data_IF_208062886693
#
_entry.id   IF_208062886693
#
_cell.length_a   1.000
_cell.length_b   1.000
_cell.length_c   1.000
_cell.angle_alpha   90.00
_cell.angle_beta   90.00
_cell.angle_gamma   90.00
#
_symmetry.space_group_name_H-M   'P 1'
#
loop_
_entity.id
_entity.type
_entity.pdbx_description
1 polymer ?
#
# COMPACT_ATOMS: atom_id res chain seq x y z
N UNK A 1 31.53 -27.07 30.72
CA UNK A 1 32.41 -26.50 31.11
C UNK A 1 32.26 -25.32 29.96
N UNK A 2 31.28 -23.86 30.44
CA UNK A 2 30.70 -22.83 29.37
C UNK A 2 31.40 -21.84 29.59
N UNK A 3 32.08 -21.39 28.65
CA UNK A 3 32.19 -19.79 28.58
C UNK A 3 31.63 -18.86 27.22
N UNK A 4 30.88 -18.48 28.00
CA UNK A 4 29.59 -17.09 27.03
C UNK A 4 31.26 -16.10 26.85
N UNK A 5 31.03 -15.38 25.58
CA UNK A 5 31.70 -14.41 24.91
C UNK A 5 30.31 -13.62 24.56
N UNK A 6 29.55 -12.76 24.96
CA UNK A 6 28.35 -11.80 24.78
C UNK A 6 29.13 -10.41 23.87
N UNK A 7 28.17 -10.03 22.82
CA UNK A 7 29.07 -8.98 22.43
C UNK A 7 27.27 -8.39 21.32
N UNK A 8 26.55 -7.73 21.71
CA UNK A 8 26.39 -6.56 22.17
C UNK A 8 26.69 -5.87 21.18
N UNK A 9 25.29 -5.27 20.43
CA UNK A 9 25.17 -4.22 19.36
C UNK A 9 24.70 -4.83 18.64
N UNK A 10 23.36 -4.23 17.78
CA UNK A 10 22.77 -2.94 18.01
C UNK A 10 20.99 -3.20 18.09
N UNK A 11 20.53 -3.26 19.13
CA UNK A 11 19.17 -2.63 19.81
C UNK A 11 18.93 -1.36 19.11
N UNK A 12 17.96 -1.03 17.90
CA UNK A 12 17.21 -0.17 17.86
C UNK A 12 16.34 -0.39 16.62
N UNK A 13 15.34 -1.35 16.64
CA UNK A 13 14.30 -1.42 16.60
C UNK A 13 12.58 -2.28 17.03
N UNK A 14 12.58 -1.69 18.08
CA UNK A 14 11.75 -2.53 18.92
C UNK A 14 10.94 -0.94 19.29
N UNK A 15 9.37 -0.69 19.15
CA UNK A 15 8.76 0.45 19.19
C UNK A 15 7.51 -0.62 19.51
N UNK A 16 7.47 -1.27 20.50
CA UNK A 16 5.71 -1.74 20.79
C UNK A 16 4.97 -0.59 20.92
N UNK A 17 3.58 -1.12 20.45
CA UNK A 17 2.09 -0.51 20.59
C UNK A 17 2.33 0.84 22.32
N UNK A 18 1.79 2.12 21.99
CA UNK A 18 1.06 2.27 22.56
C UNK A 18 0.45 3.88 22.30
N UNK A 19 1.11 4.24 20.99
CA UNK A 19 0.26 5.78 20.61
C UNK A 19 -0.81 5.55 19.68
N UNK A 20 -1.97 4.92 19.50
CA UNK A 20 -2.73 5.07 18.78
C UNK A 20 -3.81 5.82 18.53
N UNK A 21 -3.67 6.96 19.51
CA UNK A 21 -5.02 7.91 19.33
C UNK A 21 -4.72 8.80 18.04
N UNK A 22 -3.32 8.87 17.62
CA UNK A 22 -2.50 9.89 16.22
C UNK A 22 -3.63 9.34 14.84
N UNK A 23 -3.63 8.51 14.83
CA UNK A 23 -4.16 8.10 13.14
C UNK A 23 -6.06 8.57 13.22
N UNK A 24 -6.42 8.32 14.10
CA UNK A 24 -7.88 8.68 14.27
C UNK A 24 -8.18 10.40 14.98
N UNK A 25 -7.56 10.91 14.91
CA UNK A 25 -7.58 12.08 15.50
C UNK A 25 -7.30 13.09 14.31
N UNK A 26 -6.42 12.80 13.40
CA UNK A 26 -6.24 13.51 12.56
C UNK A 26 -7.12 13.29 11.31
N UNK A 27 -7.66 12.87 11.36
CA UNK A 27 -8.92 12.26 9.62
C UNK A 27 -10.15 13.08 10.73
N UNK A 28 -10.24 12.68 11.85
CA UNK A 28 -11.44 13.26 13.05
C UNK A 28 -11.30 15.02 13.15
N UNK A 29 -10.64 16.08 12.89
CA UNK A 29 -9.87 17.09 12.29
C UNK A 29 -10.66 17.30 10.98
N UNK A 30 -10.52 16.88 9.87
CA UNK A 30 -10.46 17.73 8.67
C UNK A 30 -12.30 17.52 8.49
N UNK A 31 -12.91 16.65 8.89
CA UNK A 31 -14.40 16.56 9.23
C UNK A 31 -14.95 17.41 10.20
N UNK A 32 -14.46 17.74 11.13
CA UNK A 32 -15.38 19.10 12.03
C UNK A 32 -15.43 20.28 11.39
N UNK A 33 -14.35 20.50 10.89
CA UNK A 33 -14.80 21.96 9.72
C UNK A 33 -15.95 22.36 9.30
N UNK A 34 -16.69 21.16 8.84
CA UNK A 34 -17.88 21.51 8.45
C UNK A 34 -19.39 21.92 9.33
N UNK A 35 -19.07 23.14 9.57
CA UNK A 35 -20.32 23.62 10.59
C UNK A 35 -21.03 23.47 10.53
N UNK A 36 -22.91 23.18 11.51
CA UNK A 36 -23.87 23.22 11.56
C UNK A 36 -24.65 24.39 11.09
N UNK A 37 -25.70 24.61 9.90
CA UNK A 37 -26.65 25.88 9.73
C UNK A 37 -27.67 24.82 8.99
N UNK A 38 -28.69 24.61 10.23
CA UNK A 38 -30.07 24.58 10.13
C UNK A 38 -30.77 24.95 8.90
N UNK A 39 -31.81 23.77 8.23
CA UNK A 39 -33.40 23.97 7.86
C UNK A 39 -33.59 23.06 7.04
N UNK A 40 -34.58 22.44 7.42
CA UNK A 40 -35.46 21.18 6.82
C UNK A 40 -35.54 21.26 5.38
N UNK A 41 -35.69 20.72 4.25
CA UNK A 41 -36.74 20.51 3.01
C UNK A 41 -36.28 19.07 2.87
N UNK A 42 -37.15 17.75 2.51
CA UNK A 42 -36.49 16.74 1.68
C UNK A 42 -36.30 16.59 0.81
N UNK A 43 -35.17 16.83 0.20
CA UNK A 43 -34.24 16.01 -1.02
C UNK A 43 -33.56 14.88 -1.20
N UNK A 44 -34.11 13.87 -1.66
CA UNK A 44 -33.37 12.36 -1.87
C UNK A 44 -32.01 12.85 -2.55
N UNK A 45 -31.03 12.30 -1.39
CA UNK A 45 -29.61 12.37 -1.78
C UNK A 45 -29.29 11.18 -2.93
N UNK A 46 -29.25 11.89 -4.00
CA UNK A 46 -28.24 11.41 -5.33
C UNK A 46 -26.77 10.94 -4.49
N UNK A 47 -26.61 9.91 -4.82
CA UNK A 47 -25.35 9.38 -4.93
C UNK A 47 -24.17 10.36 -5.39
N UNK A 48 -23.61 11.03 -4.66
CA UNK A 48 -22.80 11.79 -5.22
C UNK A 48 -21.37 11.59 -5.24
N UNK A 49 -20.89 10.37 -4.62
CA UNK A 49 -19.54 9.44 -4.44
C UNK A 49 -19.06 8.15 -4.72
N UNK A 50 -19.79 7.86 -6.83
CA UNK A 50 -19.15 7.58 -7.71
C UNK A 50 -18.19 8.10 -8.57
N UNK A 51 -17.89 9.32 -8.93
CA UNK A 51 -17.58 10.09 -10.37
C UNK A 51 -15.73 10.20 -9.91
N UNK A 52 -15.42 10.15 -8.33
CA UNK A 52 -14.40 10.97 -8.09
C UNK A 52 -12.80 9.99 -8.40
N UNK A 53 -13.34 8.70 -7.46
CA UNK A 53 -12.44 7.52 -7.53
C UNK A 53 -12.06 6.82 -8.83
N UNK A 54 -13.21 6.89 -9.30
CA UNK A 54 -12.88 6.02 -11.01
C UNK A 54 -11.82 6.88 -12.34
N UNK A 55 -12.63 8.25 -11.91
CA UNK A 55 -11.53 9.67 -12.46
C UNK A 55 -10.30 9.18 -12.46
N UNK A 56 -9.47 9.04 -11.13
CA UNK A 56 -8.73 9.34 -10.55
C UNK A 56 -7.57 8.17 -11.47
N UNK A 57 -8.04 7.14 -11.04
CA UNK A 57 -7.09 5.61 -11.68
C UNK A 57 -7.32 5.63 -13.00
N UNK A 58 -8.03 5.94 -13.64
CA UNK A 58 -8.14 6.72 -15.67
C UNK A 58 -7.21 7.59 -16.03
N UNK A 59 -7.49 8.41 -15.02
CA UNK A 59 -6.06 9.17 -15.44
C UNK A 59 -4.82 9.16 -15.08
N UNK A 60 -4.46 8.10 -13.96
CA UNK A 60 -3.35 7.44 -14.16
C UNK A 60 -2.80 6.89 -14.95
N UNK A 61 -3.86 5.67 -15.55
CA UNK A 61 -3.53 5.51 -17.35
C UNK A 61 -3.32 5.57 -18.37
N UNK A 62 -4.07 6.81 -18.13
CA UNK A 62 -3.87 7.54 -19.57
C UNK A 62 -2.50 8.28 -19.48
N UNK A 63 -2.19 9.18 -18.56
CA UNK A 63 -0.56 9.53 -17.69
C UNK A 63 0.74 8.56 -17.87
N UNK A 64 0.07 7.32 -17.34
CA UNK A 64 1.09 6.50 -17.67
C UNK A 64 1.59 5.81 -18.92
N UNK A 65 0.33 5.63 -19.97
CA UNK A 65 0.22 5.43 -21.53
C UNK A 65 0.26 3.70 -21.54
N UNK A 66 -0.16 3.08 -22.55
CA UNK A 66 -0.18 1.74 -22.88
C UNK A 66 0.84 0.90 -22.77
N UNK A 67 1.04 -0.40 -22.04
CA UNK A 67 1.92 -1.20 -22.56
C UNK A 67 1.99 -1.92 -23.94
N UNK A 68 3.20 -1.97 -24.17
CA UNK A 68 4.59 -2.27 -23.75
C UNK A 68 5.25 -0.41 -23.31
N UNK A 69 5.21 -0.14 -22.40
CA UNK A 69 5.66 1.54 -22.35
C UNK A 69 7.10 1.50 -21.84
N UNK A 70 7.98 2.99 -23.35
CA UNK A 70 9.15 3.18 -23.42
C UNK A 70 9.59 4.44 -22.30
N UNK A 71 11.04 3.81 -21.35
CA UNK A 71 11.18 5.18 -20.57
C UNK A 71 12.50 5.42 -21.17
N UNK A 72 13.14 6.64 -20.88
CA UNK A 72 14.24 7.49 -21.46
C UNK A 72 15.40 6.58 -20.58
N UNK A 73 16.58 6.66 -20.89
CA UNK A 73 17.23 5.91 -19.91
C UNK A 73 17.47 6.86 -19.00
N UNK A 74 17.63 8.58 -19.14
CA UNK A 74 17.53 9.63 -17.88
C UNK A 74 16.63 9.74 -17.04
N UNK A 75 15.39 9.14 -17.46
CA UNK A 75 14.12 8.88 -16.94
C UNK A 75 14.00 7.74 -15.59
N UNK A 76 14.54 6.41 -16.47
CA UNK A 76 14.84 5.10 -15.17
C UNK A 76 15.66 5.48 -14.50
N UNK A 77 17.46 5.98 -14.62
CA UNK A 77 17.99 6.29 -13.86
C UNK A 77 17.51 7.18 -12.53
N UNK A 78 17.27 8.05 -12.74
CA UNK A 78 17.09 9.74 -12.01
C UNK A 78 15.85 9.53 -11.25
N UNK A 79 14.87 8.87 -11.75
CA UNK A 79 13.35 8.98 -10.38
C UNK A 79 12.60 7.24 -11.08
N UNK A 80 12.75 6.88 -11.89
CA UNK A 80 11.69 5.65 -11.99
C UNK A 80 12.65 4.60 -11.36
N UNK A 81 13.94 4.19 -11.21
CA UNK A 81 14.33 3.53 -10.65
C UNK A 81 14.17 2.98 -9.39
N UNK A 82 13.82 2.37 -8.40
CA UNK A 82 14.29 2.23 -6.95
C UNK A 82 15.27 1.83 -6.50
N UNK A 83 16.60 2.15 -6.46
CA UNK A 83 17.81 1.69 -5.44
C UNK A 83 17.72 0.48 -4.28
N UNK A 84 18.63 -0.36 -4.27
CA UNK A 84 18.62 -1.06 -3.31
C UNK A 84 18.41 0.02 -1.99
N UNK A 85 18.05 -0.33 -0.56
CA UNK A 85 18.22 0.23 0.59
C UNK A 85 19.23 -0.74 1.19
N UNK A 86 19.87 0.31 2.47
CA UNK A 86 21.02 -0.47 3.02
C UNK A 86 20.34 -1.13 3.85
N UNK A 87 18.98 -1.33 4.79
CA UNK A 87 18.19 -2.02 5.30
C UNK A 87 17.73 -3.47 4.40
N UNK A 88 18.53 -3.45 3.50
CA UNK A 88 17.58 -4.59 2.58
C UNK A 88 18.78 -5.86 3.18
N UNK A 89 18.49 -7.33 3.64
CA UNK A 89 19.18 -7.67 3.18
C UNK A 89 19.36 -9.02 2.27
N UNK A 90 20.18 -8.98 1.76
CA UNK A 90 20.89 -10.17 0.29
C UNK A 90 19.90 -10.50 -0.06
N UNK A 91 19.66 -11.96 1.05
CA UNK A 91 17.95 -12.58 0.49
C UNK A 91 16.79 -12.16 1.16
N UNK A 92 16.63 -11.03 1.28
CA UNK A 92 14.93 -10.46 1.51
C UNK A 92 14.26 -10.50 0.34
N UNK A 93 13.38 -10.76 0.09
CA UNK A 93 12.34 -11.04 -0.89
C UNK A 93 11.48 -10.14 -1.35
N UNK A 94 11.63 -8.81 -0.94
CA UNK A 94 11.64 -7.29 -1.63
C UNK A 94 12.78 -7.03 -2.35
N UNK A 95 13.73 -7.92 -2.42
CA UNK A 95 14.89 -7.57 -3.51
C UNK A 95 14.77 -7.94 -4.53
N UNK A 96 13.29 -8.73 -4.93
CA UNK A 96 13.12 -9.03 -6.24
C UNK A 96 12.45 -8.08 -7.00
N UNK A 97 11.64 -7.77 -6.27
CA UNK A 97 10.90 -6.28 -6.74
C UNK A 97 12.14 -5.58 -7.28
N UNK A 98 13.14 -5.02 -7.27
CA UNK A 98 14.39 -4.15 -7.60
C UNK A 98 14.51 -5.11 -8.96
N UNK A 99 14.45 -5.94 -9.38
CA UNK A 99 14.56 -7.15 -10.58
C UNK A 99 13.41 -6.51 -11.53
N UNK A 100 11.94 -6.91 -10.80
CA UNK A 100 10.98 -7.09 -11.83
C UNK A 100 10.54 -5.52 -11.79
N UNK A 101 11.26 -4.33 -11.34
CA UNK A 101 10.67 -2.86 -11.51
C UNK A 101 10.61 -2.52 -12.86
N UNK A 102 11.56 -3.10 -14.01
CA UNK A 102 11.24 -2.80 -15.28
C UNK A 102 9.99 -3.61 -16.46
N UNK A 103 9.70 -4.80 -15.71
CA UNK A 103 8.98 -5.07 -16.28
C UNK A 103 7.46 -4.47 -15.96
N UNK A 104 7.26 -4.49 -14.30
CA UNK A 104 6.02 -3.65 -13.53
C UNK A 104 6.14 -2.22 -14.46
N UNK A 105 7.11 -1.08 -15.03
CA UNK A 105 7.08 0.03 -15.52
C UNK A 105 7.15 -0.21 -16.93
N UNK A 106 7.20 -1.64 -17.74
CA UNK A 106 7.06 -1.60 -18.88
C UNK A 106 5.86 -1.93 -19.39
N UNK A 107 5.33 -3.44 -18.54
CA UNK A 107 4.00 -3.84 -18.87
C UNK A 107 2.93 -4.10 -17.95
N UNK A 108 3.32 -3.43 -16.69
CA UNK A 108 2.61 -3.47 -15.92
C UNK A 108 1.04 -3.02 -16.07
N UNK A 109 0.16 -3.11 -15.43
CA UNK A 109 -1.17 -3.22 -15.98
C UNK A 109 -1.72 -2.15 -13.96
N UNK A 110 -2.45 -0.86 -14.51
CA UNK A 110 -2.98 -0.19 -12.99
C UNK A 110 -3.92 -0.79 -12.09
N UNK A 111 -3.96 -0.89 -10.93
CA UNK A 111 -4.82 -1.35 -10.09
C UNK A 111 -5.14 -0.64 -8.79
N UNK A 112 -6.06 -0.42 -8.05
CA UNK A 112 -6.00 0.25 -6.87
C UNK A 112 -5.29 -0.54 -5.72
N UNK A 113 -4.45 -0.36 -5.06
CA UNK A 113 -3.90 -0.71 -3.90
C UNK A 113 -4.50 -0.06 -2.59
N UNK A 114 -4.69 -0.59 -1.84
CA UNK A 114 -4.88 -0.40 0.15
C UNK A 114 -3.74 -0.68 1.13
N UNK A 115 -3.25 0.41 1.53
CA UNK A 115 -2.41 0.20 2.77
C UNK A 115 -2.74 -0.52 3.93
N UNK A 116 -2.35 -2.17 4.37
CA UNK A 116 -2.75 -3.13 5.31
C UNK A 116 -2.04 -2.22 6.71
N UNK A 117 -0.61 -2.14 6.57
CA UNK A 117 0.40 -1.60 7.57
C UNK A 117 1.78 -0.86 6.76
N UNK A 118 2.70 -0.12 7.59
CA UNK A 118 3.56 0.93 7.16
C UNK A 118 4.45 0.87 8.27
N UNK A 119 5.61 1.11 7.87
CA UNK A 119 6.22 1.37 8.68
C UNK A 119 6.31 3.39 9.38
N UNK A 120 6.15 3.52 10.26
CA UNK A 120 5.28 4.94 10.83
C UNK A 120 6.69 6.41 10.21
N UNK A 121 7.24 5.81 9.99
CA UNK A 121 8.07 6.97 9.38
C UNK A 121 7.45 7.39 8.03
N UNK A 122 6.92 6.72 7.02
CA UNK A 122 6.24 6.72 5.67
C UNK A 122 5.23 8.14 5.87
N UNK A 123 4.70 8.17 7.09
CA UNK A 123 4.25 9.33 7.04
C UNK A 123 4.55 10.81 7.61
N UNK A 124 5.54 10.63 7.80
CA UNK A 124 6.16 12.29 8.08
C UNK A 124 7.46 12.06 7.05
N UNK A 125 7.73 13.44 6.61
CA UNK A 125 8.24 13.65 5.55
C UNK A 125 10.66 13.33 6.10
N UNK A 126 10.68 12.54 5.17
CA UNK A 126 12.00 11.45 4.75
C UNK A 126 12.57 11.56 3.81
N UNK A 127 13.98 10.41 3.39
CA UNK A 127 14.56 10.18 2.61
C UNK A 127 14.66 8.81 2.41
N UNK A 128 14.43 7.51 3.45
CA UNK A 128 14.80 6.61 3.03
C UNK A 128 13.01 5.51 2.75
N UNK A 129 13.31 4.95 1.99
CA UNK A 129 12.42 4.13 1.31
C UNK A 129 12.24 2.93 2.56
N UNK A 130 10.83 1.94 2.10
CA UNK A 130 10.81 1.79 3.43
C UNK A 130 9.63 0.57 2.95
N UNK A 131 9.22 -0.42 3.80
CA UNK A 131 8.28 -1.36 3.42
C UNK A 131 7.22 -1.36 4.12
N UNK A 132 5.91 -1.63 2.81
CA UNK A 132 4.38 -1.09 3.35
C UNK A 132 4.15 -2.76 3.18
N UNK A 133 3.23 -3.42 3.89
CA UNK A 133 2.37 -4.47 3.40
C UNK A 133 0.81 -3.70 2.91
N UNK A 134 0.74 -4.08 1.66
CA UNK A 134 -0.94 -3.52 1.03
C UNK A 134 -1.88 -4.43 0.50
N UNK A 135 -2.79 -4.60 0.13
CA UNK A 135 -3.94 -5.58 -0.38
C UNK A 135 -4.18 -4.80 -1.83
N UNK A 136 -4.39 -5.64 -2.92
CA UNK A 136 -4.77 -5.14 -4.21
C UNK A 136 -5.73 -6.28 -4.91
N UNK A 137 -6.65 -5.89 -5.80
CA UNK A 137 -6.90 -6.66 -6.83
C UNK A 137 -6.99 -6.84 -8.00
N UNK A 138 -6.49 -7.81 -8.79
CA UNK A 138 -6.26 -7.56 -10.48
C UNK A 138 -7.61 -7.26 -11.17
N UNK A 139 -9.10 -7.32 -10.64
CA UNK A 139 -10.11 -7.05 -10.82
C UNK A 139 -10.42 -5.68 -10.93
N UNK A 140 -10.08 -4.95 -12.16
CA UNK A 140 -10.47 -4.13 -12.44
C UNK A 140 -12.21 -3.26 -12.76
N UNK A 141 -12.51 -4.04 -13.10
CA UNK A 141 -14.26 -4.55 -13.41
C UNK A 141 -15.30 -3.85 -11.97
N UNK A 142 -14.56 -4.49 -10.55
CA UNK A 142 -15.08 -4.14 -9.39
C UNK A 142 -14.80 -3.08 -8.65
N UNK A 143 -13.28 -3.12 -8.46
CA UNK A 143 -12.58 -2.23 -7.94
C UNK A 143 -12.03 -0.77 -8.19
N UNK A 144 -12.31 -0.30 -9.60
CA UNK A 144 -11.69 0.71 -10.53
C UNK A 144 -12.60 1.90 -10.07
N UNK A 145 -14.13 1.59 -9.58
CA UNK A 145 -15.10 2.20 -8.96
C UNK A 145 -15.31 2.28 -7.44
N UNK A 146 -14.59 1.34 -6.53
CA UNK A 146 -14.91 0.89 -5.16
C UNK A 146 -13.31 0.80 -4.67
N UNK A 147 -12.51 1.77 -4.51
CA UNK A 147 -11.13 1.65 -3.86
C UNK A 147 -11.58 1.86 -2.12
N UNK A 148 -12.88 2.16 -1.90
CA UNK A 148 -13.00 2.25 -0.19
C UNK A 148 -13.12 0.60 -0.11
N UNK A 149 -13.69 -0.46 -0.94
CA UNK A 149 -14.15 -1.48 -0.41
C UNK A 149 -12.64 -2.31 -0.26
N UNK A 150 -11.76 -1.92 -0.78
CA UNK A 150 -10.50 -2.49 -0.70
C UNK A 150 -9.98 -2.00 0.45
N UNK A 151 -10.37 -0.45 0.90
CA UNK A 151 -9.19 0.62 2.18
C UNK A 151 -10.09 -0.56 3.65
N UNK A 152 -11.59 -0.72 3.05
CA UNK A 152 -12.43 -1.52 4.58
C UNK A 152 -11.70 -2.96 4.60
N UNK A 153 -11.68 -3.84 3.54
CA UNK A 153 -10.89 -5.29 3.62
C UNK A 153 -9.54 -4.97 4.43
N UNK A 154 -8.39 -3.85 3.62
CA UNK A 154 -7.04 -2.86 4.56
C UNK A 154 -7.05 -3.58 6.02
N UNK A 155 -8.41 -2.59 6.32
CA UNK A 155 -8.54 -2.42 7.68
C UNK A 155 -9.24 -3.23 8.63
N UNK A 156 -9.92 -4.63 8.23
CA UNK A 156 -10.55 -5.73 8.97
C UNK A 156 -9.06 -6.46 8.86
N UNK A 157 -8.03 -6.68 7.93
CA UNK A 157 -6.68 -7.83 7.99
C UNK A 157 -5.82 -7.02 9.11
N UNK A 158 -6.05 -5.60 9.17
CA UNK A 158 -5.08 -4.92 10.39
C UNK A 158 -5.42 -5.66 11.86
N UNK A 159 -6.90 -5.09 11.71
CA UNK A 159 -7.53 -5.57 12.90
C UNK A 159 -7.12 -7.00 13.57
N UNK A 160 -6.77 -8.18 12.68
CA UNK A 160 -6.58 -9.49 12.81
C UNK A 160 -4.95 -9.42 13.58
N UNK A 161 -4.42 -8.19 13.33
CA UNK A 161 -2.20 -8.35 13.62
C UNK A 161 -2.66 -8.54 15.04
N UNK A 162 -1.90 -9.67 15.55
CA UNK A 162 -1.59 -10.02 17.24
C UNK A 162 -3.09 -10.24 17.73
N UNK A 163 -4.24 -10.67 16.89
CA UNK A 163 -5.00 -11.28 17.71
C UNK A 163 -5.45 -12.61 17.40
N UNK A 164 -6.10 -13.75 18.62
CA UNK A 164 -5.82 -14.63 18.35
C UNK A 164 -7.70 -15.08 17.23
N UNK A 165 -6.87 -16.21 16.23
CA UNK A 165 -8.44 -16.62 15.65
C UNK A 165 -8.61 -17.64 15.81
N UNK A 166 -9.47 -18.14 15.48
CA UNK A 166 -10.40 -19.61 15.85
C UNK A 166 -10.01 -20.77 14.30
N UNK A 167 -10.38 -19.52 13.59
CA UNK A 167 -10.68 -19.94 11.95
C UNK A 167 -9.02 -19.94 11.06
N UNK A 168 -8.17 -21.38 10.90
CA UNK A 168 -6.89 -20.96 10.71
C UNK A 168 -6.44 -20.56 9.98
N UNK A 169 -7.47 -19.91 8.45
CA UNK A 169 -7.09 -19.25 7.33
C UNK A 169 -6.66 -17.76 7.69
N UNK A 170 -7.57 -17.35 9.04
CA UNK A 170 -7.38 -15.23 9.76
C UNK A 170 -6.06 -15.63 10.51
N UNK A 171 -6.12 -17.11 11.21
CA UNK A 171 -4.73 -17.03 12.29
C UNK A 171 -3.52 -17.42 11.71
N UNK A 172 -3.53 -17.98 10.25
CA UNK A 172 -1.85 -17.69 9.43
C UNK A 172 -1.88 -16.35 8.96
N UNK A 173 -2.74 -15.41 8.56
CA UNK A 173 -2.77 -13.60 8.20
C UNK A 173 -2.90 -13.11 9.57
N UNK A 174 -3.28 -13.73 10.73
CA UNK A 174 -2.87 -12.81 11.87
C UNK A 174 -1.55 -13.11 12.35
N UNK A 175 -0.76 -14.22 11.98
CA UNK A 175 0.62 -14.44 12.33
C UNK A 175 1.32 -13.61 11.90
N UNK A 176 1.30 -13.83 10.47
CA UNK A 176 1.75 -13.02 9.11
C UNK A 176 2.17 -11.65 9.23
N UNK A 177 0.62 -10.76 9.57
CA UNK A 177 0.77 -9.46 10.25
C UNK A 177 1.56 -9.29 11.08
N UNK A 178 1.93 -9.82 12.12
CA UNK A 178 2.19 -9.79 13.47
C UNK A 178 4.30 -10.14 12.86
N UNK A 179 4.68 -10.94 12.20
CA UNK A 179 5.62 -11.23 11.79
C UNK A 179 6.52 -10.11 10.64
N UNK A 180 7.06 -8.88 11.30
CA UNK A 180 7.36 -7.68 10.38
C UNK A 180 8.73 -8.14 9.79
N UNK A 181 9.33 -9.25 9.49
CA UNK A 181 10.24 -9.65 8.92
C UNK A 181 9.87 -10.77 8.00
N UNK A 182 8.82 -11.61 8.61
CA UNK A 182 8.04 -12.31 7.14
C UNK A 182 7.80 -11.81 6.28
N UNK A 183 8.27 -11.51 4.83
CA UNK A 183 7.57 -11.01 3.41
C UNK A 183 7.18 -12.16 2.70
N UNK A 184 5.55 -11.40 2.31
CA UNK A 184 4.96 -12.37 1.20
C UNK A 184 4.27 -11.62 0.62
N UNK A 185 4.41 -12.44 -0.78
CA UNK A 185 4.11 -12.25 -1.88
C UNK A 185 3.02 -12.65 -2.79
N UNK A 186 2.16 -11.54 -2.95
CA UNK A 186 0.82 -12.56 -3.79
C UNK A 186 -0.08 -13.38 -2.57
N UNK A 187 -0.21 -13.05 -1.85
CA UNK A 187 -1.18 -14.11 -0.66
C UNK A 187 -2.61 -13.66 -1.08
N UNK A 188 -3.17 -14.62 -1.22
CA UNK A 188 -4.91 -14.34 -1.54
C UNK A 188 -5.27 -14.30 -0.03
N UNK A 189 -5.97 -13.35 0.40
CA UNK A 189 -6.90 -12.75 1.22
C UNK A 189 -7.92 -13.59 1.43
N UNK A 190 -8.01 -13.83 2.54
CA UNK A 190 -9.24 -14.99 3.15
C UNK A 190 -10.72 -14.47 2.29
N UNK A 191 -11.29 -15.57 1.93
CA UNK A 191 -12.83 -15.60 1.16
C UNK A 191 -13.46 -14.96 2.17
N UNK A 192 -13.74 -15.01 3.24
CA UNK A 192 -14.44 -14.85 4.70
C UNK A 192 -14.41 -13.27 4.68
N UNK A 193 -13.20 -12.54 4.19
CA UNK A 193 -13.38 -11.16 4.24
C UNK A 193 -13.74 -10.35 2.45
N UNK A 194 -13.48 -10.81 1.54
CA UNK A 194 -13.35 -11.12 0.48
C UNK A 194 -14.33 -10.98 -0.33
N UNK A 195 -15.34 -12.09 -0.08
CA UNK A 195 -16.53 -12.58 -0.92
C UNK A 195 -16.06 -13.78 -2.09
N UNK A 196 -16.51 -13.02 -2.65
CA UNK A 196 -15.85 -13.93 -4.61
C UNK A 196 -14.30 -13.31 -5.10
N UNK A 197 -14.42 -12.05 -4.68
CA UNK A 197 -13.09 -11.21 -5.30
C UNK A 197 -12.24 -11.60 -4.87
N UNK A 198 -11.17 -12.04 -5.75
CA UNK A 198 -9.57 -12.03 -6.22
C UNK A 198 -8.74 -11.15 -5.40
N UNK A 199 -8.54 -11.29 -4.14
CA UNK A 199 -7.27 -10.13 -3.27
C UNK A 199 -6.11 -10.71 -2.94
N UNK A 200 -5.29 -9.81 -3.21
CA UNK A 200 -3.81 -9.99 -2.32
C UNK A 200 -3.50 -9.39 -1.60
N UNK A 201 -2.40 -10.44 -0.44
CA UNK A 201 -1.71 -9.16 0.30
C UNK A 201 -0.14 -9.35 -0.17
N UNK A 202 0.65 -8.20 -0.38
CA UNK A 202 1.32 -8.28 -0.91
C UNK A 202 2.32 -6.92 -0.18
N UNK A 203 3.78 -7.49 0.06
CA UNK A 203 5.15 -6.06 0.76
C UNK A 203 5.28 -5.50 -0.32
N UNK A 204 5.46 -4.14 -0.42
CA UNK A 204 6.01 -3.61 -1.04
C UNK A 204 7.05 -2.75 -0.75
N UNK A 205 8.33 -1.96 -1.74
CA UNK A 205 9.09 -0.83 -1.21
C UNK A 205 7.97 0.25 -1.57
N UNK A 206 7.85 1.26 -0.70
CA UNK A 206 7.40 2.59 -0.92
C UNK A 206 8.78 3.47 -0.86
N UNK A 207 8.86 3.68 -2.34
CA UNK A 207 10.20 4.73 -2.52
C UNK A 207 9.92 6.07 -2.52
N UNK A 208 10.52 6.76 -1.45
CA UNK A 208 10.28 8.02 -0.96
C UNK A 208 9.99 9.07 -2.26
N UNK A 209 11.06 9.28 -3.77
CA UNK A 209 10.94 9.98 -4.53
C UNK A 209 9.56 9.91 -5.32
N UNK A 210 8.61 8.21 -4.78
CA UNK A 210 8.02 8.42 -5.33
C UNK A 210 6.45 8.38 -4.89
N UNK A 211 6.55 9.45 -3.65
CA UNK A 211 5.44 9.79 -2.98
C UNK A 211 4.76 11.31 -3.36
N UNK A 212 4.30 11.70 -3.09
CA UNK A 212 3.80 13.25 -3.41
C UNK A 212 4.08 13.86 -1.99
N UNK A 213 5.34 14.85 -2.05
CA UNK A 213 5.68 15.34 -0.86
C UNK A 213 6.57 14.93 -0.26
N UNK A 214 6.87 13.46 -0.57
CA UNK A 214 7.74 12.24 0.40
C UNK A 214 7.48 12.29 1.40
N UNK A 215 5.83 11.61 1.36
CA UNK A 215 5.07 11.40 2.71
C UNK A 215 3.90 10.72 2.46
N UNK A 216 3.53 9.58 2.97
CA UNK A 216 2.69 8.84 2.51
C UNK A 216 1.23 9.28 3.22
N UNK A 217 0.79 9.94 2.55
CA UNK A 217 -0.77 10.36 3.15
C UNK A 217 -2.02 10.09 3.14
N UNK A 218 -2.41 9.20 1.94
CA UNK A 218 -3.25 8.41 1.42
C UNK A 218 -3.31 7.75 1.85
N UNK A 219 -4.14 6.55 2.09
CA UNK A 219 -4.33 5.17 2.70
C UNK A 219 -4.33 4.15 1.43
N UNK A 220 -5.11 4.98 -0.25
CA UNK A 220 -5.48 4.31 -0.94
C UNK A 220 -4.33 4.36 -1.91
N UNK A 221 -3.77 3.66 -3.31
CA UNK A 221 -2.91 4.29 -3.93
C UNK A 221 -3.00 3.39 -4.96
N UNK A 222 -2.68 4.00 -6.43
CA UNK A 222 -2.62 2.91 -7.72
C UNK A 222 -1.16 2.21 -7.87
N UNK A 223 -1.58 1.22 -7.86
CA UNK A 223 -0.42 0.12 -7.96
C UNK A 223 0.18 -0.64 -9.49
N UNK A 224 1.52 -1.06 -9.50
CA UNK A 224 1.26 -1.30 -10.93
C UNK A 224 1.53 -3.16 -10.65
N UNK A 225 0.95 -3.60 -11.06
CA UNK A 225 0.55 -5.66 -11.14
C UNK A 225 0.89 -6.05 -12.47
N UNK A 226 2.24 -7.58 -12.51
CA UNK A 226 2.19 -7.66 -13.87
C UNK A 226 1.68 -9.18 -13.91
N UNK A 227 0.81 -9.84 -13.26
CA UNK A 227 0.71 -11.37 -12.89
C UNK A 227 1.46 -12.12 -13.29
N UNK A 228 1.61 -12.16 -14.93
CA UNK A 228 1.75 -12.95 -15.83
C UNK A 228 2.59 -12.86 -16.36
N UNK A 229 4.74 -11.99 -15.20
CA UNK A 229 5.57 -11.73 -15.33
C UNK A 229 6.25 -12.09 -14.33
N UNK A 230 5.26 -11.62 -13.47
CA UNK A 230 6.08 -11.26 -11.75
C UNK A 230 5.29 -11.56 -10.63
N UNK A 231 5.41 -12.28 -9.44
CA UNK A 231 4.52 -11.95 -8.19
C UNK A 231 4.44 -10.62 -7.69
N UNK A 232 5.26 -9.99 -7.92
CA UNK A 232 6.28 -8.41 -7.29
C UNK A 232 5.22 -7.46 -7.77
N UNK A 233 5.10 -6.63 -6.65
CA UNK A 233 3.92 -5.40 -6.94
C UNK A 233 4.94 -4.11 -6.79
N UNK A 234 4.49 -2.62 -6.92
CA UNK A 234 5.21 -1.61 -7.09
C UNK A 234 4.24 0.02 -7.46
N UNK A 235 4.32 0.87 -6.09
CA UNK A 235 3.47 2.17 -6.45
C UNK A 235 3.68 2.74 -7.51
N UNK A 236 2.70 3.14 -8.26
CA UNK A 236 2.76 3.72 -9.11
C UNK A 236 3.66 4.96 -8.46
N UNK A 237 4.78 5.45 -9.44
CA UNK A 237 5.14 6.64 -9.35
C UNK A 237 4.24 8.01 -9.59
N UNK A 238 4.49 8.97 -8.10
CA UNK A 238 3.46 10.17 -8.33
C UNK A 238 3.11 10.87 -9.14
N UNK A 239 4.58 10.91 -10.12
CA UNK A 239 4.15 11.83 -11.13
C UNK A 239 3.51 11.30 -12.39
N UNK A 240 2.70 10.70 -12.21
CA UNK A 240 1.69 9.82 -13.00
C UNK A 240 0.46 9.86 -12.24
N UNK A 241 0.64 10.42 -11.31
CA UNK A 241 -0.61 10.94 -10.25
C UNK A 241 -2.10 12.33 -11.54
N UNK A 242 -2.71 11.99 -10.85
CA UNK A 242 -4.02 13.39 -11.22
C UNK A 242 -3.35 14.38 -10.50
N UNK A 243 -2.85 15.44 -10.83
CA UNK A 243 -2.90 16.65 -10.57
C UNK A 243 -4.26 17.03 -9.40
N UNK A 244 -4.32 17.03 -7.95
CA UNK A 244 -4.76 17.81 -7.63
C UNK A 244 -5.39 18.86 -8.24
N UNK A 245 -6.91 19.30 -8.93
CA UNK A 245 -6.75 20.26 -8.98
C UNK A 245 -7.48 21.36 -7.86
#
# INVERSE_FOLDING_TARGET
MAILVVKTAVLLFMVWAEDIPRFCLQLGRVLRDAGPDSGSLGVVATLCGVTGSTMAIAQCRASLGEAPRRFSWFDKFRYLRIPRSDWMEREDPLAEILKAQDVLLTEGRLVWGAIVQANNDLFVRGWHDLPAAVIYSPDTTFFDDGPDLLLDIARKLYGLKGTRQQDPELAAFSRMLASEMDREMRLEVPRRLTGSAAVYCTDIIVARRHLPGRVLSEPVFPLLIAPEHTAMTMMLPSRFWPTSA
#
